data_IF_346817629732
#
_entry.id   IF_346817629732
#
_cell.length_a   1.000
_cell.length_b   1.000
_cell.length_c   1.000
_cell.angle_alpha   90.00
_cell.angle_beta   90.00
_cell.angle_gamma   90.00
#
_symmetry.space_group_name_H-M   'P 1'
#
loop_
_entity.id
_entity.type
_entity.pdbx_description
1 polymer ?
#
# COMPACT_ATOMS: atom_id res chain seq x y z
N UNK A 1 -15.55 -12.90 -8.14
CA UNK A 1 -15.88 -11.65 -7.85
C UNK A 1 -15.70 -10.48 -8.98
N UNK A 2 -16.65 -9.49 -9.20
CA UNK A 2 -16.43 -8.24 -10.07
C UNK A 2 -14.91 -7.61 -10.15
N UNK A 3 -14.99 -7.14 -11.37
CA UNK A 3 -13.28 -6.76 -11.22
C UNK A 3 -13.02 -5.55 -10.52
N UNK A 4 -13.92 -4.94 -9.85
CA UNK A 4 -13.84 -3.65 -9.00
C UNK A 4 -13.43 -4.55 -7.33
N UNK A 5 -14.36 -5.19 -7.05
CA UNK A 5 -14.45 -5.81 -5.95
C UNK A 5 -12.28 -6.46 -5.57
N UNK A 6 -12.29 -6.83 -6.41
CA UNK A 6 -10.66 -6.89 -5.85
C UNK A 6 -10.14 -6.35 -6.27
N UNK A 7 -10.00 -5.25 -6.84
CA UNK A 7 -8.84 -3.90 -6.49
C UNK A 7 -9.23 -3.46 -5.37
N UNK A 8 -10.86 -3.24 -4.87
CA UNK A 8 -10.75 -2.72 -3.28
C UNK A 8 -10.95 -3.79 -2.49
N UNK A 9 -10.67 -5.01 -2.42
CA UNK A 9 -10.45 -6.06 -1.47
C UNK A 9 -8.70 -6.29 -1.32
N UNK A 10 -7.88 -5.51 -2.24
CA UNK A 10 -5.98 -5.51 -2.13
C UNK A 10 -6.26 -4.13 -1.63
N UNK A 11 -6.80 -3.20 -1.93
CA UNK A 11 -6.66 -1.51 -1.34
C UNK A 11 -6.88 -1.83 0.00
N UNK A 12 -7.92 -2.15 0.08
CA UNK A 12 -8.23 -2.42 2.11
C UNK A 12 -7.27 -3.53 2.34
N UNK A 13 -6.82 -4.52 2.32
CA UNK A 13 -5.73 -5.49 2.34
C UNK A 13 -4.58 -4.61 2.62
N UNK A 14 -3.84 -3.89 2.05
CA UNK A 14 -3.02 -2.77 2.04
C UNK A 14 -2.74 -1.86 3.18
N UNK A 15 -3.98 -1.59 3.44
CA UNK A 15 -4.28 -0.21 4.32
C UNK A 15 -4.02 -0.75 5.83
N UNK A 16 -4.94 -1.95 5.63
CA UNK A 16 -4.82 -2.64 7.11
C UNK A 16 -3.27 -3.30 7.37
N UNK A 17 -3.12 -4.14 5.97
CA UNK A 17 -1.17 -4.06 6.33
C UNK A 17 -0.07 -2.78 7.09
N UNK A 18 -0.46 -1.77 6.25
CA UNK A 18 0.00 -0.53 6.28
C UNK A 18 0.22 -0.42 7.41
N UNK A 19 -1.62 0.10 8.03
CA UNK A 19 -1.53 0.84 9.28
C UNK A 19 -0.99 -0.30 10.55
N UNK A 20 -1.55 -1.40 10.32
CA UNK A 20 -0.91 -2.66 11.76
C UNK A 20 0.96 -2.50 11.62
N UNK A 21 0.87 -2.41 10.89
CA UNK A 21 3.04 -1.94 10.84
C UNK A 21 3.65 -0.67 11.69
N UNK A 22 2.58 0.36 11.10
CA UNK A 22 3.07 1.52 11.27
C UNK A 22 2.76 1.66 12.82
N UNK A 23 1.38 1.30 13.38
CA UNK A 23 0.17 2.06 14.34
C UNK A 23 0.75 0.39 15.48
N UNK A 24 0.60 -0.49 15.12
CA UNK A 24 0.15 -1.77 15.86
C UNK A 24 2.08 -2.20 15.97
N UNK A 25 2.84 -2.73 15.51
CA UNK A 25 4.11 -3.63 15.38
C UNK A 25 5.51 -2.22 15.88
N UNK A 26 5.12 -1.41 15.05
CA UNK A 26 6.19 -0.45 14.98
C UNK A 26 6.41 0.52 16.23
N UNK A 27 4.61 1.05 16.87
CA UNK A 27 4.28 1.84 17.49
C UNK A 27 4.85 1.81 19.04
N UNK A 28 5.67 0.44 19.53
CA UNK A 28 6.06 0.63 20.50
C UNK A 28 7.47 1.00 20.49
N UNK A 29 8.44 0.72 19.31
CA UNK A 29 9.74 0.97 19.19
C UNK A 29 9.55 2.42 18.96
N UNK A 30 8.88 2.53 17.75
CA UNK A 30 8.63 4.61 17.48
C UNK A 30 8.55 5.29 18.63
N UNK A 31 7.77 4.90 19.81
CA UNK A 31 7.65 5.61 20.91
C UNK A 31 8.69 5.42 21.68
N UNK A 32 9.54 4.55 22.08
CA UNK A 32 10.73 3.92 22.99
C UNK A 32 11.95 4.92 22.41
N UNK A 33 12.24 4.52 21.08
CA UNK A 33 13.43 4.95 20.72
C UNK A 33 13.16 6.22 20.04
N UNK A 34 12.21 6.90 19.24
CA UNK A 34 12.22 8.09 18.72
C UNK A 34 11.29 9.48 19.88
N UNK A 35 10.91 8.40 21.02
CA UNK A 35 9.59 9.82 21.55
C UNK A 35 8.38 10.07 20.89
N UNK A 36 8.31 9.41 19.71
CA UNK A 36 7.20 9.43 19.02
C UNK A 36 5.93 9.38 20.09
N UNK A 37 5.10 10.09 20.57
CA UNK A 37 3.92 10.04 20.94
C UNK A 37 3.05 10.54 19.82
N UNK A 38 2.37 8.85 19.56
CA UNK A 38 0.99 9.06 19.07
C UNK A 38 0.78 10.16 18.23
N UNK A 39 1.04 11.22 17.54
CA UNK A 39 0.85 12.40 16.76
C UNK A 39 1.68 12.76 15.62
N UNK A 40 0.84 12.68 14.62
CA UNK A 40 1.61 12.80 12.94
C UNK A 40 2.60 14.12 12.89
N UNK A 41 2.82 15.02 14.20
CA UNK A 41 3.55 16.21 14.09
C UNK A 41 5.07 15.84 14.10
N UNK A 42 5.28 15.16 14.66
CA UNK A 42 6.90 14.83 14.69
C UNK A 42 7.50 14.05 14.13
N UNK A 43 7.33 13.35 12.88
CA UNK A 43 7.52 12.22 12.01
C UNK A 43 8.24 13.02 10.56
N UNK A 44 8.25 14.36 10.94
CA UNK A 44 8.79 14.74 9.53
C UNK A 44 10.73 14.95 10.15
N UNK A 45 11.17 15.08 11.32
CA UNK A 45 11.92 15.36 11.71
C UNK A 45 13.58 14.74 11.41
N UNK A 46 13.35 13.50 11.32
CA UNK A 46 14.50 12.43 11.76
C UNK A 46 14.66 11.41 10.41
N UNK A 47 14.26 11.87 9.32
CA UNK A 47 14.02 10.96 8.01
C UNK A 47 14.29 9.31 8.17
N UNK A 48 13.86 8.68 9.01
CA UNK A 48 13.37 7.44 9.60
C UNK A 48 12.34 7.20 9.37
N UNK A 49 11.16 8.16 9.58
CA UNK A 49 9.86 7.70 9.01
C UNK A 49 9.91 7.44 7.77
N UNK A 50 10.84 7.57 7.07
CA UNK A 50 10.46 7.57 5.24
C UNK A 50 10.66 5.98 5.31
N UNK A 51 12.11 5.70 5.71
CA UNK A 51 12.40 4.00 5.29
C UNK A 51 11.20 3.21 5.98
N UNK A 52 10.57 3.70 7.42
CA UNK A 52 9.25 2.50 8.02
C UNK A 52 7.98 2.69 7.03
N UNK A 53 7.61 4.31 6.24
CA UNK A 53 6.54 4.42 5.88
C UNK A 53 7.05 3.27 4.43
N UNK A 54 8.31 3.16 3.80
CA UNK A 54 8.75 2.88 2.45
C UNK A 54 8.41 1.49 2.78
N UNK A 55 8.84 0.64 3.75
CA UNK A 55 8.63 -0.43 4.20
C UNK A 55 7.19 -0.82 4.14
N UNK A 56 6.56 -0.06 5.00
CA UNK A 56 4.96 -0.46 5.30
C UNK A 56 4.41 -0.21 3.82
N UNK A 57 4.19 0.53 2.82
CA UNK A 57 3.85 0.80 1.42
C UNK A 57 4.50 -0.37 1.13
N UNK A 58 5.75 -0.65 0.59
CA UNK A 58 6.27 -2.09 0.35
C UNK A 58 5.31 -3.05 0.71
N UNK A 59 5.20 -3.31 1.61
CA UNK A 59 4.17 -4.91 2.42
C UNK A 59 3.55 -4.54 2.48
N UNK A 60 2.50 -3.53 2.42
CA UNK A 60 1.11 -3.24 1.94
C UNK A 60 0.85 -3.45 0.83
N UNK A 61 1.28 -3.07 0.25
CA UNK A 61 1.30 -3.00 -1.50
C UNK A 61 1.29 -4.75 -2.08
N UNK A 62 2.34 -5.20 -1.91
CA UNK A 62 2.58 -6.35 -2.30
C UNK A 62 1.65 -7.64 -1.65
N UNK A 63 1.04 -7.51 -0.41
CA UNK A 63 -0.04 -8.08 -0.13
C UNK A 63 -1.50 -7.54 -0.60
N UNK A 64 -1.68 -6.44 -0.54
CA UNK A 64 -2.65 -6.00 -1.76
C UNK A 64 -2.51 -6.23 -3.02
N UNK A 65 -1.98 -6.17 -3.79
CA UNK A 65 -1.10 -6.58 -5.09
C UNK A 65 -1.90 -8.52 -5.38
N UNK A 66 -1.49 -8.94 -4.29
CA UNK A 66 -1.23 -10.11 -4.30
C UNK A 66 -2.66 -10.56 -4.36
N UNK A 67 -3.48 -10.31 -3.25
CA UNK A 67 -5.15 -10.37 -3.40
C UNK A 67 -5.97 -10.17 -4.29
N UNK A 68 -5.80 -9.56 -4.79
CA UNK A 68 -6.17 -8.23 -5.90
C UNK A 68 -5.89 -9.43 -7.12
N UNK A 69 -4.58 -9.84 -7.35
CA UNK A 69 -4.35 -10.72 -8.68
C UNK A 69 -4.75 -11.80 -8.47
N UNK A 70 -4.87 -12.73 -7.17
CA UNK A 70 -6.06 -13.77 -6.68
C UNK A 70 -7.05 -13.76 -7.10
N UNK A 71 -7.90 -12.75 -6.74
CA UNK A 71 -9.55 -12.94 -6.78
C UNK A 71 -10.28 -11.99 -7.94
N UNK A 72 -9.02 -11.53 -8.93
CA UNK A 72 -9.58 -10.55 -10.33
C UNK A 72 -10.30 -12.12 -11.11
N UNK A 73 -11.19 -11.75 -12.32
CA UNK A 73 -11.78 -12.87 -12.75
C UNK A 73 -10.85 -12.57 -14.12
N UNK A 74 -9.63 -11.48 -14.72
CA UNK A 74 -9.11 -11.95 -15.49
C UNK A 74 -8.04 -10.85 -15.51
N UNK A 75 -7.14 -10.66 -16.10
CA UNK A 75 -5.98 -9.60 -16.55
C UNK A 75 -5.40 -9.78 -15.10
N UNK A 76 -5.12 -10.46 -13.98
CA UNK A 76 -4.88 -10.57 -12.63
C UNK A 76 -3.63 -9.27 -12.24
N UNK A 77 -2.68 -9.79 -13.20
CA UNK A 77 -1.33 -8.60 -13.21
C UNK A 77 -1.82 -6.86 -12.59
N UNK A 78 -2.97 -6.73 -14.04
CA UNK A 78 -3.54 -5.47 -14.13
C UNK A 78 -4.39 -4.92 -13.17
N UNK A 79 -5.04 -5.84 -12.37
CA UNK A 79 -5.65 -5.32 -10.88
C UNK A 79 -5.35 -4.89 -9.67
N UNK A 80 -3.55 -6.34 -9.61
CA UNK A 80 -2.55 -5.92 -8.86
C UNK A 80 -1.81 -4.42 -8.88
N UNK A 81 -1.64 -4.31 -9.98
CA UNK A 81 -0.95 -2.87 -10.31
C UNK A 81 -1.78 -1.74 -10.54
N UNK A 82 -3.36 -1.82 -10.49
CA UNK A 82 -4.04 -1.12 -10.06
C UNK A 82 -4.21 -0.73 -8.16
N UNK A 83 -4.06 -1.53 -8.02
CA UNK A 83 -4.09 -1.39 -5.94
C UNK A 83 -3.64 -0.05 -6.08
N UNK A 84 -2.36 0.51 -5.96
CA UNK A 84 -1.39 1.17 -5.60
C UNK A 84 -2.20 3.12 -6.20
N UNK A 85 -2.33 2.56 -7.62
CA UNK A 85 -2.94 3.97 -8.36
C UNK A 85 -4.41 3.94 -7.91
N UNK A 86 -5.04 3.48 -7.20
CA UNK A 86 -6.58 3.48 -6.83
C UNK A 86 -6.07 4.07 -5.31
N UNK A 87 -5.54 3.42 -4.74
CA UNK A 87 -4.97 4.13 -3.39
C UNK A 87 -4.52 5.82 -3.32
N UNK A 88 -3.20 6.04 -4.32
CA UNK A 88 -2.74 7.85 -4.67
C UNK A 88 -3.75 8.12 -5.24
N UNK A 89 -5.09 7.77 -6.06
CA UNK A 89 -6.15 8.68 -6.36
C UNK A 89 -7.08 8.62 -4.78
N UNK A 90 -7.69 7.51 -4.14
CA UNK A 90 -8.21 7.95 -3.18
C UNK A 90 -7.38 9.00 -1.99
N UNK A 91 -6.02 9.22 -2.11
CA UNK A 91 -5.37 9.62 -0.79
C UNK A 91 -5.40 11.24 -1.34
N UNK A 92 -5.68 12.13 -1.99
CA UNK A 92 -5.81 13.26 -2.15
C UNK A 92 -7.58 13.92 -2.15
N UNK A 93 -8.11 13.14 -2.91
CA UNK A 93 -9.79 12.94 -2.49
C UNK A 93 -10.34 13.16 -1.17
N UNK A 94 -9.52 12.39 -0.35
CA UNK A 94 -9.72 12.18 1.40
C UNK A 94 -9.08 13.83 2.05
N UNK A 95 -7.74 13.66 1.65
CA UNK A 95 -7.33 15.09 2.03
C UNK A 95 -8.29 16.44 2.07
N UNK A 96 -8.40 16.13 0.58
CA UNK A 96 -9.67 17.88 0.07
C UNK A 96 -10.70 17.54 0.68
N UNK A 97 -11.31 16.32 1.05
CA UNK A 97 -12.53 16.29 1.87
C UNK A 97 -12.32 16.54 3.46
N UNK A 98 -10.95 16.69 3.65
CA UNK A 98 -10.72 17.07 5.26
C UNK A 98 -10.44 18.39 5.65
N UNK A 99 -10.74 19.24 4.03
CA UNK A 99 -10.30 20.61 4.38
C UNK A 99 -8.61 20.85 4.06
N UNK A 100 -7.99 19.97 4.06
CA UNK A 100 -6.77 20.20 3.53
C UNK A 100 -6.13 20.45 2.02
N UNK A 101 -5.08 20.31 1.55
CA UNK A 101 -4.74 20.60 0.05
C UNK A 101 -4.62 19.36 -0.24
N UNK A 102 -4.41 19.07 -1.29
CA UNK A 102 -4.76 17.58 -2.10
C UNK A 102 -3.23 17.03 -1.69
N UNK A 103 -2.20 17.31 -1.53
CA UNK A 103 -0.77 17.08 -1.28
C UNK A 103 -0.05 17.70 0.08
N UNK A 104 -0.57 17.58 1.39
CA UNK A 104 -0.56 18.15 2.25
C UNK A 104 1.32 18.11 2.51
N UNK A 105 2.06 18.96 2.94
CA UNK A 105 3.70 18.60 3.35
C UNK A 105 4.27 18.72 2.15
N UNK A 106 3.72 18.81 0.53
CA UNK A 106 4.35 18.33 -0.39
C UNK A 106 4.62 19.85 -0.76
N UNK A 107 5.61 20.50 -0.36
CA UNK A 107 5.79 22.13 -0.61
C UNK A 107 7.20 21.90 -1.56
N UNK A 108 7.71 21.22 -1.17
CA UNK A 108 9.58 21.00 -1.06
C UNK A 108 10.12 20.15 -2.86
N UNK A 109 10.90 20.23 -3.74
CA UNK A 109 11.19 19.34 -4.55
C UNK A 109 11.53 17.85 -3.99
N UNK A 110 12.15 18.13 -3.18
CA UNK A 110 12.67 16.81 -1.98
C UNK A 110 11.48 16.15 -1.58
N UNK A 111 10.43 16.67 -0.99
CA UNK A 111 9.01 16.36 -0.66
C UNK A 111 8.49 15.65 -1.90
N UNK A 112 7.79 16.27 -3.03
CA UNK A 112 8.02 15.32 -4.16
C UNK A 112 8.57 14.24 -4.78
N UNK A 113 10.06 14.25 -5.02
CA UNK A 113 10.75 13.05 -5.15
C UNK A 113 10.88 12.01 -4.16
N UNK A 114 10.62 12.18 -2.57
CA UNK A 114 9.91 10.95 -2.01
C UNK A 114 9.01 10.83 -2.13
N UNK A 115 7.93 11.28 -2.49
CA UNK A 115 6.19 10.93 -2.97
C UNK A 115 6.67 9.55 -4.12
N UNK A 116 7.15 10.32 -5.45
CA UNK A 116 7.58 9.83 -6.53
C UNK A 116 8.62 8.20 -5.91
N UNK A 117 8.72 8.51 -5.58
CA UNK A 117 9.96 7.23 -5.03
C UNK A 117 9.11 6.15 -3.99
N UNK A 118 8.24 6.50 -3.12
CA UNK A 118 7.23 5.67 -2.74
C UNK A 118 6.54 5.53 -3.57
N UNK A 119 5.85 5.90 -4.47
CA UNK A 119 4.89 5.21 -5.20
C UNK A 119 5.17 4.60 -6.37
N UNK A 120 6.66 4.66 -6.45
CA UNK A 120 7.68 3.77 -7.45
C UNK A 120 7.70 1.91 -6.75
N UNK A 121 8.07 2.45 -5.69
CA UNK A 121 8.21 1.25 -4.60
C UNK A 121 7.10 0.82 -4.46
N UNK A 122 5.62 0.93 -4.45
CA UNK A 122 4.43 0.80 -4.30
C UNK A 122 3.37 0.08 -5.06
N UNK A 123 4.18 0.66 -6.61
CA UNK A 123 4.05 0.02 -8.12
C UNK A 123 4.47 -1.31 -8.16
N UNK A 124 6.11 -1.35 -7.34
CA UNK A 124 6.60 -2.44 -8.03
C UNK A 124 6.24 -3.21 -7.01
N UNK A 125 6.39 -3.24 -5.72
CA UNK A 125 5.53 -4.30 -4.65
C UNK A 125 4.48 -4.73 -5.00
N UNK A 126 3.25 -4.21 -5.78
CA UNK A 126 2.16 -4.66 -5.86
C UNK A 126 2.18 -5.36 -7.22
N UNK A 127 3.15 -5.11 -8.10
CA UNK A 127 3.57 -5.61 -9.25
C UNK A 127 3.90 -7.26 -9.29
N UNK A 128 5.00 -7.11 -7.86
CA UNK A 128 5.57 -8.13 -7.61
C UNK A 128 4.63 -9.36 -6.83
N UNK A 129 3.70 -8.93 -5.95
CA UNK A 129 2.63 -9.42 -5.25
C UNK A 129 1.62 -9.65 -6.35
N UNK A 130 1.41 -9.16 -7.06
CA UNK A 130 0.07 -9.94 -8.15
C UNK A 130 0.86 -10.54 -9.19
N UNK A 131 1.96 -10.88 -9.69
CA UNK A 131 2.58 -12.13 -10.48
C UNK A 131 2.40 -13.53 -8.97
N UNK A 132 2.26 -13.33 -7.84
CA UNK A 132 2.62 -14.10 -7.29
C UNK A 132 0.46 -14.36 -6.85
N UNK A 133 -0.01 -13.85 -6.69
CA UNK A 133 -1.25 -13.79 -6.53
C UNK A 133 -1.53 -14.64 -7.88
N UNK A 134 -1.50 -14.06 -8.82
CA UNK A 134 -2.02 -14.84 -10.18
C UNK A 134 -1.39 -16.44 -10.30
N UNK A 135 0.26 -16.50 -9.95
CA UNK A 135 0.76 -18.26 -9.72
C UNK A 135 -0.49 -18.93 -8.47
N UNK A 136 -0.44 -18.41 -7.48
CA UNK A 136 -1.39 -19.46 -6.64
C UNK A 136 -2.77 -19.88 -6.97
N UNK A 137 -3.47 -18.64 -7.88
CA UNK A 137 -4.44 -18.86 -8.71
C UNK A 137 -4.29 -20.21 -9.43
N UNK A 138 -3.39 -20.22 -10.15
CA UNK A 138 -3.62 -21.34 -11.52
C UNK A 138 -3.34 -22.53 -10.60
N UNK A 139 -2.11 -22.54 -9.77
CA UNK A 139 -1.91 -23.56 -8.92
C UNK A 139 -3.33 -24.42 -8.40
N UNK A 140 -3.90 -23.42 -7.36
CA UNK A 140 -5.60 -23.64 -6.84
C UNK A 140 -6.72 -24.30 -7.86
N UNK A 141 -6.50 -23.72 -8.93
CA UNK A 141 -7.53 -23.66 -10.38
C UNK A 141 -7.14 -25.07 -10.60
N UNK A 142 -5.44 -25.96 -11.10
CA UNK A 142 -4.89 -26.99 -11.79
C UNK A 142 -5.36 -28.14 -10.49
N UNK A 143 -5.19 -28.18 -9.21
CA UNK A 143 -5.90 -28.70 -7.83
C UNK A 143 -7.26 -29.01 -8.09
N UNK A 144 -7.95 -28.22 -8.11
CA UNK A 144 -9.51 -28.09 -7.88
C UNK A 144 -10.53 -29.28 -9.29
N UNK A 145 -9.46 -28.77 -10.51
CA UNK A 145 -9.37 -29.62 -11.91
C UNK A 145 -9.27 -31.46 -11.50
N UNK A 146 -8.27 -31.33 -10.47
CA UNK A 146 -7.67 -32.96 -10.78
C UNK A 146 -8.46 -33.42 -9.34
N UNK A 147 -9.71 -33.12 -8.81
CA UNK A 147 -10.75 -33.52 -8.09
C UNK A 147 -11.92 -33.38 -8.87
#
# INVERSE_FOLDING_TARGET
>A
MKSLGAVVLGVLLALLLGLLLVFGIFAPVLTAVFGLQGGVDTLGATGLPTVLVAFSAAFGFYFGGMAAGYYAPARRRLHGVAVPAVAFVISPVVNLLSGDGAFPGVGTAWAALVVVAVLALSFGASYVGARRGEALYHYHEKLRRRR
#
